data_IF_621876559376
#
_entry.id   IF_621876559376
#
_cell.length_a   1.000
_cell.length_b   1.000
_cell.length_c   1.000
_cell.angle_alpha   90.00
_cell.angle_beta   90.00
_cell.angle_gamma   90.00
#
_symmetry.space_group_name_H-M   'P 1'
#
loop_
_entity.id
_entity.type
_entity.pdbx_description
1 polymer ?
#
# COMPACT_ATOMS: atom_id res chain seq x y z
N UNK A 1 1.44 -7.03 18.83
CA UNK A 1 0.21 -6.70 18.66
C UNK A 1 -0.61 -6.95 17.03
N UNK A 2 0.12 -6.40 15.89
CA UNK A 2 -0.51 -7.00 14.50
C UNK A 2 -0.88 -8.19 14.82
N UNK A 3 -0.08 -9.46 14.91
CA UNK A 3 -0.74 -11.08 14.98
C UNK A 3 -1.47 -11.31 15.84
N UNK A 4 -2.16 -10.93 16.83
CA UNK A 4 -3.14 -10.87 17.55
C UNK A 4 -4.70 -10.43 16.32
N UNK A 5 -4.40 -9.52 15.80
CA UNK A 5 -5.57 -9.31 14.49
C UNK A 5 -5.82 -10.48 13.30
N UNK A 6 -4.71 -11.45 12.91
CA UNK A 6 -4.73 -12.30 12.06
C UNK A 6 -5.17 -13.67 12.48
N UNK A 7 -6.02 -14.02 13.95
CA UNK A 7 -6.21 -14.74 14.01
C UNK A 7 -8.25 -15.22 14.34
N UNK A 8 -8.68 -14.20 14.86
CA UNK A 8 -9.85 -13.89 14.66
C UNK A 8 -10.66 -14.36 13.47
N UNK A 9 -12.15 -15.05 12.67
CA UNK A 9 -12.50 -15.34 12.09
C UNK A 9 -12.98 -14.08 11.09
N UNK A 10 -12.70 -13.40 10.10
CA UNK A 10 -12.30 -13.05 8.56
C UNK A 10 -13.90 -11.50 8.93
N UNK A 11 -13.86 -11.08 10.03
CA UNK A 11 -15.11 -10.06 9.78
C UNK A 11 -14.17 -9.00 10.20
N UNK A 12 -13.50 -8.77 11.15
CA UNK A 12 -12.38 -7.14 11.52
C UNK A 12 -11.51 -7.42 10.32
N UNK A 13 -11.36 -8.90 9.93
CA UNK A 13 -10.08 -8.22 8.54
C UNK A 13 -10.82 -7.96 7.25
N UNK A 14 -12.17 -8.04 7.44
CA UNK A 14 -12.51 -7.58 6.14
C UNK A 14 -13.35 -6.46 6.64
N UNK A 15 -13.35 -5.75 7.55
CA UNK A 15 -13.51 -4.16 7.91
C UNK A 15 -12.50 -3.80 7.92
N UNK A 16 -11.85 -3.93 8.30
CA UNK A 16 -10.03 -3.54 8.42
C UNK A 16 -9.44 -2.99 6.89
N UNK A 17 -9.76 -4.45 6.01
CA UNK A 17 -9.62 -4.38 4.63
C UNK A 17 -10.29 -3.08 3.91
N UNK A 18 -11.91 -3.00 4.26
CA UNK A 18 -12.34 -1.73 3.38
C UNK A 18 -11.96 -0.44 4.14
N UNK A 19 -11.60 -0.31 5.45
CA UNK A 19 -10.65 0.97 5.37
C UNK A 19 -9.38 0.94 5.02
N UNK A 20 -8.81 0.05 4.94
CA UNK A 20 -7.37 0.20 4.35
C UNK A 20 -7.64 0.62 2.31
N UNK A 21 -8.29 -0.02 1.92
CA UNK A 21 -8.76 0.54 0.73
C UNK A 21 -9.34 1.57 0.34
N UNK A 22 -9.81 2.22 1.68
CA UNK A 22 -10.53 4.01 0.97
C UNK A 22 -9.25 5.48 1.59
N UNK A 23 -8.72 4.78 2.20
CA UNK A 23 -7.32 5.54 3.19
C UNK A 23 -6.25 5.63 2.34
N UNK A 24 -6.28 4.69 1.00
CA UNK A 24 -4.89 4.34 0.10
C UNK A 24 -5.34 5.66 -0.79
N UNK A 25 -6.83 6.69 -1.16
CA UNK A 25 -7.07 7.47 -1.73
C UNK A 25 -7.15 8.98 -1.39
N UNK A 26 -7.51 8.94 -0.23
CA UNK A 26 -8.05 10.59 -0.19
C UNK A 26 -8.01 10.19 1.41
N UNK A 27 -8.06 11.12 2.34
CA UNK A 27 -8.62 10.85 3.97
C UNK A 27 -10.06 10.87 3.70
N UNK A 28 -10.22 10.08 4.44
CA UNK A 28 -11.55 9.13 4.84
C UNK A 28 -12.75 10.76 5.00
N UNK A 29 -13.97 10.22 4.66
CA UNK A 29 -14.85 11.08 4.70
C UNK A 29 -16.17 10.54 5.98
N UNK A 30 -16.77 11.52 6.35
CA UNK A 30 -17.54 10.88 7.87
C UNK A 30 -18.32 9.54 7.60
N UNK A 31 -18.99 9.74 6.82
CA UNK A 31 -19.95 8.94 6.12
C UNK A 31 -19.36 7.14 6.50
N UNK A 32 -17.78 7.15 6.10
CA UNK A 32 -17.58 5.72 5.62
C UNK A 32 -16.41 5.81 6.71
N UNK A 33 -16.36 6.95 7.77
CA UNK A 33 -15.29 6.63 9.11
C UNK A 33 -16.74 6.05 9.83
N UNK A 34 -17.76 6.44 9.73
CA UNK A 34 -19.12 5.81 10.53
C UNK A 34 -19.45 4.50 9.74
N UNK A 35 -19.38 4.31 8.86
CA UNK A 35 -19.67 2.96 7.92
C UNK A 35 -18.78 2.23 9.12
N UNK A 36 -17.74 2.30 8.69
CA UNK A 36 -16.18 1.40 9.60
C UNK A 36 -16.51 1.11 10.74
N UNK A 37 -17.11 2.27 11.84
CA UNK A 37 -17.11 2.33 12.79
C UNK A 37 -17.93 1.42 13.10
N UNK A 38 -19.34 1.24 12.59
CA UNK A 38 -20.12 0.08 12.81
C UNK A 38 -19.94 -1.04 12.35
N UNK A 39 -19.29 -1.29 11.41
CA UNK A 39 -19.08 -2.91 11.00
C UNK A 39 -17.60 -3.43 12.25
N UNK A 40 -17.17 -2.66 12.67
CA UNK A 40 -16.33 -2.79 13.68
C UNK A 40 -16.94 -3.24 14.93
N UNK A 41 -17.69 -2.82 14.93
CA UNK A 41 -18.85 -2.54 16.62
C UNK A 41 -19.54 -4.05 16.50
N UNK A 42 -19.95 -4.32 15.33
CA UNK A 42 -20.97 -5.57 14.75
C UNK A 42 -19.86 -6.40 14.67
N UNK A 43 -18.50 -6.80 14.18
CA UNK A 43 -17.43 -7.76 14.22
C UNK A 43 -17.36 -8.13 16.06
N UNK A 44 -17.67 -7.04 16.80
CA UNK A 44 -17.26 -7.14 18.31
C UNK A 44 -18.29 -8.23 18.68
N UNK A 45 -19.33 -7.33 18.42
CA UNK A 45 -20.69 -7.49 18.93
C UNK A 45 -20.98 -9.32 18.71
N UNK A 46 -20.76 -9.38 17.58
CA UNK A 46 -20.58 -10.90 16.82
C UNK A 46 -20.13 -12.01 17.94
N UNK A 47 -18.68 -11.17 18.38
CA UNK A 47 -18.30 -12.22 19.36
C UNK A 47 -18.56 -13.02 20.48
N UNK A 48 -19.57 -11.71 21.13
CA UNK A 48 -19.99 -12.28 22.47
C UNK A 48 -21.35 -13.05 21.99
N UNK A 49 -21.59 -14.07 22.80
CA UNK A 49 -22.18 -15.15 22.70
C UNK A 49 -23.77 -15.45 22.84
N UNK A 50 -23.99 -14.31 24.18
CA UNK A 50 -25.35 -13.53 24.60
C UNK A 50 -26.08 -12.15 23.95
N UNK A 51 -25.12 -11.63 22.91
CA UNK A 51 -25.50 -10.29 22.28
C UNK A 51 -25.59 -10.30 21.08
N UNK A 52 -27.50 -9.50 20.90
CA UNK A 52 -27.34 -9.91 19.14
C UNK A 52 -27.32 -8.55 18.55
N UNK A 53 -26.55 -8.53 17.56
CA UNK A 53 -26.71 -7.11 16.60
C UNK A 53 -28.04 -6.18 16.56
N UNK A 54 -28.43 -4.78 16.79
CA UNK A 54 -29.83 -4.48 16.18
C UNK A 54 -29.76 -4.18 14.85
N UNK A 55 -31.73 -4.70 15.05
CA UNK A 55 -32.20 -5.12 13.68
C UNK A 55 -32.16 -3.75 12.81
N UNK A 56 -31.59 -2.69 13.08
CA UNK A 56 -31.54 -1.68 12.05
C UNK A 56 -30.07 -1.34 11.89
N UNK A 57 -28.97 -2.47 12.25
CA UNK A 57 -27.82 -2.46 11.69
C UNK A 57 -27.89 -4.14 10.56
N UNK A 58 -28.88 -4.17 10.20
CA UNK A 58 -28.68 -5.56 9.27
C UNK A 58 -28.10 -5.35 8.33
N UNK A 59 -28.14 -4.05 7.74
CA UNK A 59 -27.65 -4.05 6.39
C UNK A 59 -26.12 -3.69 6.67
N UNK A 60 -25.42 -3.48 7.59
CA UNK A 60 -24.15 -3.90 7.82
C UNK A 60 -23.64 -5.24 8.24
N UNK A 61 -24.47 -6.50 8.28
CA UNK A 61 -24.33 -7.73 8.63
C UNK A 61 -24.26 -8.22 7.51
N UNK A 62 -25.53 -8.02 6.73
CA UNK A 62 -25.20 -8.89 4.93
C UNK A 62 -24.63 -8.42 4.00
N UNK A 63 -24.09 -7.15 4.23
CA UNK A 63 -23.25 -6.83 3.44
C UNK A 63 -21.82 -6.77 3.59
N UNK A 64 -21.32 -7.78 3.35
CA UNK A 64 -19.88 -7.98 3.42
C UNK A 64 -19.27 -7.73 2.12
N UNK A 65 -19.86 -7.16 1.27
CA UNK A 65 -20.20 -7.20 -0.38
C UNK A 65 -20.25 -6.08 -1.39
N UNK A 66 -20.85 -4.80 -0.50
CA UNK A 66 -20.98 -3.59 -0.97
C UNK A 66 -19.69 -3.28 -1.82
N UNK A 67 -19.66 -3.21 -3.50
CA UNK A 67 -18.17 -2.43 -3.77
C UNK A 67 -18.08 -1.37 -3.11
N UNK A 68 -16.93 -0.76 -3.44
CA UNK A 68 -16.43 0.51 -2.91
C UNK A 68 -17.10 1.40 -3.97
N UNK A 69 -18.07 1.84 -3.78
CA UNK A 69 -18.59 3.24 -3.93
C UNK A 69 -20.14 3.53 -3.40
N UNK A 70 -20.95 2.64 -3.45
CA UNK A 70 -22.14 2.65 -2.80
C UNK A 70 -22.37 2.86 -1.32
N UNK A 71 -22.33 3.79 -0.43
CA UNK A 71 -22.18 4.06 1.17
C UNK A 71 -23.92 4.01 1.25
N UNK A 72 -24.00 3.47 2.44
CA UNK A 72 -25.51 3.67 2.54
C UNK A 72 -26.28 4.64 3.11
N UNK A 73 -27.24 4.88 2.60
CA UNK A 73 -28.44 6.00 3.17
C UNK A 73 -28.19 6.89 4.51
N UNK A 74 -28.25 7.98 4.43
CA UNK A 74 -27.81 8.92 5.71
C UNK A 74 -28.52 8.24 6.89
N UNK A 75 -29.97 7.88 6.69
CA UNK A 75 -31.05 7.40 7.24
C UNK A 75 -30.44 6.21 7.93
N UNK A 76 -30.27 4.83 7.24
CA UNK A 76 -30.12 3.20 7.52
C UNK A 76 -28.71 4.25 8.74
N UNK A 77 -27.82 4.56 8.46
CA UNK A 77 -26.65 4.72 9.47
C UNK A 77 -27.04 5.80 10.50
N UNK A 78 -27.55 6.49 10.69
CA UNK A 78 -28.65 6.72 11.73
C UNK A 78 -29.55 5.79 12.22
N UNK A 79 -30.64 5.57 12.13
CA UNK A 79 -30.61 4.81 12.28
C UNK A 79 -29.90 3.52 13.24
N UNK A 80 -28.78 2.99 12.56
CA UNK A 80 -28.32 1.57 13.69
C UNK A 80 -27.63 2.54 14.68
N UNK A 81 -27.11 3.62 14.17
CA UNK A 81 -26.10 4.46 15.39
C UNK A 81 -27.25 4.99 16.62
N UNK A 82 -28.51 5.29 16.11
CA UNK A 82 -29.49 5.45 17.58
C UNK A 82 -29.57 3.75 18.08
N UNK A 83 -29.85 2.94 17.49
CA UNK A 83 -29.97 1.38 17.89
C UNK A 83 -28.73 1.24 18.91
N UNK A 84 -27.75 1.57 18.51
CA UNK A 84 -26.31 1.14 19.23
C UNK A 84 -26.12 1.91 20.53
N UNK A 85 -27.10 3.42 20.45
CA UNK A 85 -26.82 4.30 21.39
C UNK A 85 -27.56 3.47 22.61
N UNK A 86 -28.79 2.84 22.50
CA UNK A 86 -29.41 2.16 23.36
C UNK A 86 -29.10 1.31 24.43
N UNK A 87 -27.71 0.78 24.25
CA UNK A 87 -26.38 0.09 25.26
C UNK A 87 -25.48 0.67 25.31
N UNK A 88 -25.33 0.96 26.33
CA UNK A 88 -24.12 1.44 27.01
C UNK A 88 -22.59 0.33 26.34
N UNK A 89 -22.65 -0.76 26.54
CA UNK A 89 -21.85 -1.11 26.03
C UNK A 89 -21.19 -0.88 24.13
N UNK A 90 -22.29 -1.07 23.32
CA UNK A 90 -22.48 -0.89 22.17
C UNK A 90 -21.72 0.33 21.82
N UNK A 91 -22.36 0.93 23.07
CA UNK A 91 -21.66 3.19 22.45
C UNK A 91 -20.49 3.17 22.85
N UNK A 92 -19.78 2.26 23.93
CA UNK A 92 -18.52 2.30 24.21
C UNK A 92 -17.78 1.93 22.85
N UNK A 93 -17.93 0.58 22.35
CA UNK A 93 -17.29 -0.17 21.33
C UNK A 93 -16.98 1.07 20.24
N UNK A 94 -18.90 1.20 19.76
CA UNK A 94 -18.67 2.24 18.53
C UNK A 94 -17.70 3.46 18.58
N UNK A 95 -18.30 4.47 19.87
CA UNK A 95 -17.44 5.76 19.85
C UNK A 95 -15.51 5.57 19.81
N UNK A 96 -15.40 4.22 20.51
CA UNK A 96 -14.11 3.86 20.32
C UNK A 96 -13.30 3.78 19.19
N UNK A 97 -14.26 2.95 18.25
CA UNK A 97 -13.78 2.19 17.11
C UNK A 97 -13.32 3.73 15.89
N UNK A 98 -15.24 4.84 16.10
CA UNK A 98 -15.35 5.94 15.40
C UNK A 98 -13.86 6.96 16.17
N UNK A 99 -13.17 6.72 16.85
CA UNK A 99 -11.94 7.31 17.08
C UNK A 99 -10.94 6.92 16.44
N UNK A 100 -10.90 5.51 16.68
CA UNK A 100 -9.46 4.67 16.30
C UNK A 100 -9.47 4.35 14.86
N UNK A 101 -10.76 4.60 14.03
CA UNK A 101 -10.66 4.61 12.76
C UNK A 101 -9.80 5.48 11.77
N UNK A 102 -9.75 6.50 12.14
CA UNK A 102 -8.41 8.12 11.29
C UNK A 102 -7.19 7.51 11.79
N UNK A 103 -6.90 6.85 13.17
CA UNK A 103 -5.51 6.60 13.12
C UNK A 103 -5.53 5.14 12.36
N UNK A 104 -5.95 4.54 12.51
CA UNK A 104 -5.64 2.99 11.36
C UNK A 104 -5.24 3.52 10.20
N UNK A 105 -6.01 5.00 9.84
CA UNK A 105 -5.94 4.99 8.39
C UNK A 105 -4.45 5.83 7.92
N UNK A 106 -4.02 6.53 8.81
CA UNK A 106 -2.81 6.76 8.74
C UNK A 106 -1.95 5.94 9.00
N UNK A 107 -1.96 5.11 10.09
CA UNK A 107 -1.43 3.87 9.72
C UNK A 107 -1.20 3.21 8.47
N UNK A 108 -2.08 3.22 8.04
CA UNK A 108 -2.33 2.50 6.52
C UNK A 108 -1.64 3.02 5.59
N UNK A 109 -1.82 4.07 5.25
CA UNK A 109 -1.05 5.24 4.17
C UNK A 109 0.43 5.36 4.72
N UNK A 110 1.01 5.73 5.82
CA UNK A 110 2.47 5.41 5.71
C UNK A 110 3.02 3.55 5.62
N UNK A 111 1.94 2.58 6.08
CA UNK A 111 2.32 1.64 5.40
C UNK A 111 2.55 1.55 3.73
N UNK A 112 1.42 1.61 3.39
CA UNK A 112 1.64 1.70 1.45
C UNK A 112 2.93 2.95 0.89
N UNK A 113 2.69 4.52 1.46
CA UNK A 113 3.68 5.24 1.25
C UNK A 113 5.21 4.68 1.37
N UNK A 114 5.39 3.38 2.16
CA UNK A 114 6.58 2.78 2.60
C UNK A 114 7.04 2.09 1.28
N UNK A 115 5.83 0.48 0.95
CA UNK A 115 6.45 -0.07 0.38
C UNK A 115 5.94 0.56 -1.02
N UNK A 116 5.45 1.61 -1.80
CA UNK A 116 5.34 2.30 -2.73
C UNK A 116 7.09 2.96 -3.09
N UNK A 117 7.64 3.46 -1.54
CA UNK A 117 8.97 4.16 -1.76
C UNK A 117 10.40 3.01 -2.26
N UNK A 118 9.68 1.80 -1.28
CA UNK A 118 11.04 0.53 -2.05
C UNK A 118 10.52 0.21 -3.36
N UNK A 119 9.07 -0.03 -3.82
CA UNK A 119 9.51 -0.18 -4.94
C UNK A 119 9.82 0.65 -6.26
N UNK A 120 9.88 2.17 -5.92
CA UNK A 120 10.15 3.05 -6.64
C UNK A 120 12.18 3.29 -6.72
N UNK A 121 12.67 2.89 -5.49
CA UNK A 121 13.92 2.56 -5.03
C UNK A 121 14.52 1.35 -5.87
N UNK A 122 13.47 0.32 -5.73
CA UNK A 122 14.02 -0.80 -6.53
C UNK A 122 14.06 -1.02 -8.18
N UNK A 123 13.55 0.01 -8.48
CA UNK A 123 13.56 -0.14 -10.04
C UNK A 123 13.86 1.24 -10.46
N UNK A 124 14.38 1.93 -9.59
CA UNK A 124 15.18 3.53 -10.14
C UNK A 124 16.99 2.72 -9.95
N UNK A 125 17.14 1.84 -8.80
CA UNK A 125 18.34 0.67 -8.94
C UNK A 125 18.63 -0.30 -10.32
N UNK A 126 17.55 -0.57 -10.22
CA UNK A 126 17.60 -1.83 -11.31
C UNK A 126 18.32 -0.58 -13.06
N UNK A 127 17.50 0.20 -13.05
CA UNK A 127 17.81 1.16 -13.93
C UNK A 127 19.52 2.09 -14.02
N UNK A 128 19.93 1.99 -12.76
CA UNK A 128 21.31 2.14 -12.87
C UNK A 128 21.98 1.46 -12.85
N UNK A 129 21.86 0.10 -12.49
CA UNK A 129 22.47 -1.05 -12.98
C UNK A 129 22.77 -1.21 -14.33
N UNK A 130 21.70 -1.17 -14.87
CA UNK A 130 21.93 -1.19 -16.39
C UNK A 130 22.65 -0.01 -17.25
N UNK A 131 22.51 1.16 -16.62
CA UNK A 131 23.40 2.67 -17.16
C UNK A 131 24.45 2.08 -16.83
N UNK A 132 24.91 1.52 -15.70
CA UNK A 132 26.88 1.50 -15.36
C UNK A 132 26.99 0.24 -16.26
N UNK A 133 26.54 -0.16 -16.11
CA UNK A 133 26.84 -1.92 -17.23
C UNK A 133 27.22 -1.36 -18.81
N UNK A 134 26.30 -0.44 -19.43
CA UNK A 134 26.20 -0.11 -20.57
C UNK A 134 27.65 0.84 -20.70
N UNK A 135 27.75 2.04 -19.39
CA UNK A 135 28.46 2.65 -19.83
C UNK A 135 29.96 2.10 -19.32
N UNK A 136 30.26 1.12 -18.75
CA UNK A 136 31.33 0.16 -18.32
C UNK A 136 31.57 -0.14 -19.64
N UNK A 137 30.98 -1.48 -20.67
CA UNK A 137 31.11 -1.57 -22.00
C UNK A 137 31.39 -0.42 -22.75
N UNK A 138 30.88 0.57 -23.04
CA UNK A 138 31.33 1.61 -23.88
C UNK A 138 32.98 2.07 -23.35
N UNK A 139 33.19 2.19 -22.46
CA UNK A 139 34.56 2.76 -21.58
C UNK A 139 35.53 1.52 -21.93
N UNK A 140 35.23 0.31 -21.77
CA UNK A 140 36.14 -1.40 -22.10
C UNK A 140 36.39 -0.81 -23.99
N UNK A 141 35.26 -0.50 -24.52
CA UNK A 141 35.17 -0.75 -25.60
C UNK A 141 36.35 0.35 -26.58
N UNK A 142 35.83 1.96 -25.85
CA UNK A 142 36.99 2.50 -26.03
C UNK A 142 38.63 2.27 -26.36
N UNK A 143 38.77 1.77 -24.84
CA UNK A 143 39.86 1.15 -24.69
C UNK A 143 40.52 0.42 -25.15
N UNK A 144 39.83 -0.45 -25.62
CA UNK A 144 40.48 -1.66 -26.68
C UNK A 144 40.92 -1.08 -28.00
N UNK A 145 39.80 0.47 -28.58
CA UNK A 145 39.92 0.74 -29.62
C UNK A 145 41.63 1.54 -29.76
N UNK A 146 41.61 2.38 -28.62
CA UNK A 146 42.68 3.06 -28.22
C UNK A 146 44.11 2.45 -28.17
N UNK A 147 43.80 1.31 -27.97
CA UNK A 147 45.14 -0.08 -27.86
C UNK A 147 45.42 -0.37 -29.18
N UNK A 148 44.12 -0.55 -30.42
CA UNK A 148 44.24 -1.06 -31.45
C UNK A 148 44.97 0.05 -32.25
N UNK A 149 44.34 1.76 -32.32
CA UNK A 149 44.77 2.27 -32.45
C UNK A 149 46.13 3.26 -32.30
N UNK A 150 46.97 2.80 -31.44
CA UNK A 150 47.91 2.61 -31.02
C UNK A 150 49.19 1.71 -31.53
N UNK A 151 48.64 0.55 -31.21
CA UNK A 151 49.11 -0.75 -31.89
C UNK A 151 49.34 -0.09 -33.97
N UNK A 152 48.42 0.07 -34.20
CA UNK A 152 48.69 0.52 -35.68
C UNK A 152 49.60 1.55 -35.75
N UNK A 153 49.79 2.77 -35.44
CA UNK A 153 50.20 3.99 -35.26
C UNK A 153 51.86 3.76 -34.95
N UNK A 154 52.45 2.72 -34.46
CA UNK A 154 53.61 2.22 -33.96
C UNK A 154 54.01 1.43 -35.30
N UNK A 155 53.27 0.07 -35.84
CA UNK A 155 53.60 -0.28 -36.75
C UNK A 155 53.97 0.77 -38.22
N UNK A 156 53.35 1.51 -38.38
CA UNK A 156 52.92 2.50 -39.79
C UNK A 156 54.45 3.48 -39.29
N UNK A 157 54.66 3.65 -38.00
CA UNK A 157 55.94 4.26 -37.94
C UNK A 157 57.01 3.45 -38.31
N UNK A 158 56.96 2.21 -37.65
CA UNK A 158 58.38 1.70 -37.80
C UNK A 158 58.12 0.75 -39.29
N UNK A 159 57.13 0.95 -40.01
CA UNK A 159 57.31 0.88 -41.71
C UNK A 159 58.03 1.88 -42.36
N UNK A 160 57.74 2.86 -41.93
CA UNK A 160 57.73 4.46 -42.00
C UNK A 160 59.89 4.85 -42.28
N UNK A 161 60.07 4.32 -40.99
CA UNK A 161 61.15 4.42 -40.75
C UNK A 161 62.55 3.49 -41.45
N UNK A 162 61.80 1.85 -41.81
CA UNK A 162 62.44 1.33 -42.91
C UNK A 162 62.51 1.69 -44.82
N UNK A 163 62.11 2.68 -44.39
CA UNK A 163 62.09 3.18 -46.24
C UNK A 163 63.10 3.92 -46.27
N UNK A 164 63.54 4.57 -45.32
CA UNK A 164 64.72 5.88 -45.64
C UNK A 164 66.05 5.44 -45.41
N UNK A 165 66.47 3.98 -45.49
CA UNK A 165 67.57 3.55 -45.33
C UNK A 165 68.01 3.24 -46.46
N UNK A 166 68.25 3.58 -47.06
CA UNK A 166 69.09 2.82 -49.13
C UNK A 166 69.85 4.22 -49.35
#
# INVERSE_FOLDING_TARGET
ALQAYTRRPDCFKRAAGAVRARCATLDMDEAERVDAAISMTLCEIATAAHHAAPLECRAYTTHGNRGAGEGLSSKVRGECVSALSRSAQFWASYSGYLREVPQLCHAFRRWNDIDLARDIYRNATLEKITFLRSAGEREREMARQMERWAGVSTVRCGLKCCSLVR
#
